data_IF_819581321254
#
_entry.id   IF_819581321254
#
_cell.length_a   1.000
_cell.length_b   1.000
_cell.length_c   1.000
_cell.angle_alpha   90.00
_cell.angle_beta   90.00
_cell.angle_gamma   90.00
#
_symmetry.space_group_name_H-M   'P 1'
#
loop_
_entity.id
_entity.type
_entity.pdbx_description
1 polymer ?
#
# COMPACT_ATOMS: atom_id res chain seq x y z
N UNK A 1 2.22 -6.06 -1.87
CA UNK A 1 2.20 -5.62 -0.52
C UNK A 1 1.06 -5.92 0.66
N UNK A 2 1.73 -6.57 2.05
CA UNK A 2 0.47 -6.56 2.81
C UNK A 2 0.50 -4.81 3.76
N UNK A 3 -0.66 -4.32 4.15
CA UNK A 3 -0.75 -3.63 4.65
C UNK A 3 -1.73 -3.62 5.76
N UNK A 4 -1.32 -3.31 7.06
CA UNK A 4 -1.54 -3.08 8.32
C UNK A 4 -2.55 -2.36 9.50
N UNK A 5 -3.54 -1.70 9.69
CA UNK A 5 -3.20 -0.90 10.49
C UNK A 5 -4.11 -1.17 12.43
N UNK A 6 -3.19 -0.87 12.87
CA UNK A 6 -3.23 -1.82 14.71
C UNK A 6 -2.79 -2.57 14.38
N UNK A 7 -2.19 -3.13 13.53
CA UNK A 7 -1.53 -4.55 13.28
C UNK A 7 -3.03 -5.43 12.94
N UNK A 8 -3.54 -5.04 12.86
CA UNK A 8 -4.94 -5.98 11.64
C UNK A 8 -4.81 -5.42 10.21
N UNK A 9 -5.27 -6.34 9.50
CA UNK A 9 -5.13 -6.55 7.64
C UNK A 9 -6.23 -4.71 7.39
N UNK A 10 -5.80 -4.61 6.66
CA UNK A 10 -7.01 -3.15 5.90
C UNK A 10 -7.53 -4.00 5.23
N UNK A 11 -9.24 -3.33 5.33
CA UNK A 11 -10.67 -4.08 5.11
C UNK A 11 -10.10 -4.39 3.43
N UNK A 12 -10.78 -4.97 2.79
CA UNK A 12 -11.05 -5.50 1.33
C UNK A 12 -11.83 -4.10 0.97
N UNK A 13 -11.64 -4.05 -0.57
CA UNK A 13 -11.75 -2.68 -1.32
C UNK A 13 -11.36 -1.65 -1.08
N UNK A 14 -10.58 -1.62 0.12
CA UNK A 14 -9.79 -0.05 0.44
C UNK A 14 -8.87 0.15 -0.63
N UNK A 15 -8.91 1.74 -1.14
CA UNK A 15 -8.02 2.42 -2.23
C UNK A 15 -7.01 2.52 -2.12
N UNK A 16 -5.92 2.12 -2.50
CA UNK A 16 -4.52 3.09 -2.19
C UNK A 16 -4.51 3.93 -3.78
N UNK A 17 -4.00 4.90 -3.41
CA UNK A 17 -3.24 5.72 -4.56
C UNK A 17 -1.72 6.89 -4.23
N UNK A 18 -1.05 6.63 -4.72
CA UNK A 18 -0.01 7.58 -5.04
C UNK A 18 -0.12 8.46 -5.86
N UNK A 19 -0.13 9.50 -5.32
CA UNK A 19 -0.86 11.06 -6.54
C UNK A 19 0.24 11.44 -7.32
N UNK A 20 1.86 11.48 -6.40
CA UNK A 20 2.92 11.60 -7.21
C UNK A 20 3.29 10.61 -8.75
N UNK A 21 3.36 9.96 -8.55
CA UNK A 21 2.64 8.54 -9.42
C UNK A 21 1.91 7.91 -10.45
N UNK A 22 0.70 9.02 -9.77
CA UNK A 22 -0.41 8.26 -10.46
C UNK A 22 -0.65 6.92 -10.51
N UNK A 23 -0.44 6.54 -9.76
CA UNK A 23 -0.76 5.21 -9.14
C UNK A 23 -1.95 4.96 -8.66
N UNK A 24 -2.71 3.72 -9.02
CA UNK A 24 -3.80 3.25 -8.04
C UNK A 24 -3.72 1.83 -7.45
N UNK A 25 -4.66 1.65 -6.74
CA UNK A 25 -4.68 0.18 -6.72
C UNK A 25 -5.77 -0.35 -5.47
N UNK A 26 -6.37 -1.26 -5.32
CA UNK A 26 -7.09 -2.15 -4.38
C UNK A 26 -6.73 -2.68 -3.89
N UNK A 27 -6.93 -2.41 -2.09
CA UNK A 27 -6.61 -3.99 -1.34
C UNK A 27 -7.46 -5.07 -1.35
N UNK A 28 -7.04 -6.25 -1.55
CA UNK A 28 -7.39 -7.54 -1.55
C UNK A 28 -7.76 -7.88 -0.21
N UNK A 29 -7.87 -9.42 0.08
CA UNK A 29 -8.35 -9.99 1.00
C UNK A 29 -6.73 -10.07 2.05
N UNK A 30 -7.03 -10.03 3.20
CA UNK A 30 -5.34 -10.19 4.14
C UNK A 30 -5.04 -8.82 4.02
N UNK A 31 -5.59 -8.31 3.41
CA UNK A 31 -4.75 -6.61 3.35
C UNK A 31 -4.05 -6.61 2.14
N UNK A 32 -4.07 -7.37 1.17
CA UNK A 32 -2.93 -7.55 0.11
C UNK A 32 -3.43 -6.28 -0.73
N UNK A 33 -2.17 -6.00 -0.82
CA UNK A 33 -2.13 -4.84 -2.18
C UNK A 33 -1.34 -5.00 -3.10
N UNK A 34 -1.28 -5.36 -4.36
CA UNK A 34 -0.59 -5.33 -5.51
C UNK A 34 -0.48 -4.21 -6.65
N UNK A 35 0.69 -4.19 -6.60
CA UNK A 35 1.07 -2.49 -7.49
C UNK A 35 2.13 -2.71 -8.59
N UNK A 36 1.85 -2.76 -9.90
CA UNK A 36 3.24 -2.46 -10.68
C UNK A 36 3.69 -1.47 -11.42
N UNK A 37 4.60 -0.66 -11.46
CA UNK A 37 5.52 0.50 -12.55
C UNK A 37 5.73 1.01 -10.88
N UNK A 38 5.60 1.05 -9.72
CA UNK A 38 6.19 1.56 -8.55
C UNK A 38 7.46 2.03 -8.60
N UNK A 39 7.58 3.37 -8.33
CA UNK A 39 9.14 3.49 -8.00
C UNK A 39 9.89 3.01 -6.92
N UNK A 40 10.88 3.39 -6.72
CA UNK A 40 11.45 2.52 -5.90
C UNK A 40 11.05 2.83 -4.26
N UNK A 41 10.59 4.25 -3.91
CA UNK A 41 10.07 4.45 -3.34
C UNK A 41 8.89 5.43 -3.03
N UNK A 42 7.71 5.52 -2.42
CA UNK A 42 6.78 7.08 -2.57
C UNK A 42 5.86 6.93 -1.58
N UNK A 43 4.71 7.58 -1.81
CA UNK A 43 3.48 7.43 -0.61
C UNK A 43 2.41 7.05 -1.30
N UNK A 44 1.84 6.14 -0.32
CA UNK A 44 0.04 5.60 -0.42
C UNK A 44 -0.69 6.37 0.54
N UNK A 45 -1.84 6.96 -0.28
CA UNK A 45 -2.73 7.33 0.38
C UNK A 45 -4.22 6.21 0.51
N UNK A 46 -3.98 5.66 1.37
CA UNK A 46 -5.71 4.79 1.45
C UNK A 46 -6.34 5.43 2.16
N UNK A 47 -7.52 4.61 1.53
CA UNK A 47 -9.21 5.11 1.65
C UNK A 47 -9.86 3.86 2.09
N UNK A 48 -10.88 3.34 2.90
CA UNK A 48 -12.04 2.64 2.72
C UNK A 48 -12.91 3.30 3.17
N UNK A 49 -13.14 4.59 3.07
CA UNK A 49 -14.20 5.45 3.61
C UNK A 49 -14.30 6.87 3.92
N UNK A 50 -15.39 7.52 4.07
CA UNK A 50 -15.00 9.08 4.03
C UNK A 50 -15.06 9.43 5.34
N UNK A 51 -14.94 8.55 6.28
CA UNK A 51 -14.82 9.33 7.78
C UNK A 51 -13.26 9.86 7.82
N UNK A 52 -12.91 10.67 8.91
CA UNK A 52 -11.26 10.71 9.34
C UNK A 52 -10.31 9.09 9.96
N UNK A 53 -11.05 8.67 10.18
CA UNK A 53 -10.93 7.29 10.81
C UNK A 53 -10.98 6.21 9.80
N UNK A 54 -11.48 6.64 8.51
CA UNK A 54 -11.47 5.51 7.28
C UNK A 54 -10.48 5.69 6.29
N UNK A 55 -9.16 6.33 7.02
CA UNK A 55 -8.04 6.84 6.24
C UNK A 55 -6.45 6.76 6.87
N UNK A 56 -5.41 6.10 6.04
CA UNK A 56 -4.10 6.34 6.46
C UNK A 56 -3.05 6.13 5.38
N UNK A 57 -1.90 6.57 5.72
CA UNK A 57 -1.12 6.52 4.93
C UNK A 57 0.17 5.54 4.88
N UNK A 58 0.73 4.91 4.50
CA UNK A 58 2.51 4.52 4.18
C UNK A 58 2.89 4.86 3.21
N UNK A 59 4.43 5.19 3.95
CA UNK A 59 5.62 5.02 3.01
C UNK A 59 6.39 3.89 3.04
N UNK A 60 6.53 3.71 1.40
CA UNK A 60 7.56 2.42 1.40
C UNK A 60 8.31 2.68 0.58
N UNK A 61 9.74 1.56 0.72
CA UNK A 61 11.08 2.21 0.07
C UNK A 61 10.87 0.06 -0.28
N UNK A 62 11.40 0.42 -1.29
CA UNK A 62 11.98 -1.03 -2.21
C UNK A 62 12.96 -1.61 -1.76
N UNK A 63 13.15 -2.93 -1.11
CA UNK A 63 15.14 -2.79 -0.50
C UNK A 63 15.73 -3.25 -2.18
N UNK A 64 16.79 -2.33 -1.94
CA UNK A 64 18.27 -1.83 -2.65
C UNK A 64 18.50 -3.64 -3.52
N UNK A 65 18.50 -4.35 -2.30
CA UNK A 65 18.53 -6.05 -2.98
C UNK A 65 17.71 -6.89 -3.71
N UNK A 66 16.80 -5.92 -4.05
CA UNK A 66 15.38 -6.81 -4.46
C UNK A 66 15.21 -5.85 -5.96
N UNK A 67 15.61 -4.83 -6.37
CA UNK A 67 15.14 -3.92 -7.30
C UNK A 67 15.33 -5.19 -8.65
N UNK A 68 16.32 -6.02 -8.86
CA UNK A 68 16.14 -7.06 -9.95
C UNK A 68 14.89 -8.05 -10.02
N UNK A 69 14.27 -8.13 -8.75
CA UNK A 69 13.34 -9.22 -8.43
C UNK A 69 12.14 -9.20 -9.35
N UNK A 70 11.45 -10.08 -9.75
CA UNK A 70 10.32 -10.11 -10.23
C UNK A 70 9.11 -9.30 -9.96
N UNK A 71 9.18 -10.00 -8.54
CA UNK A 71 8.23 -9.63 -7.47
C UNK A 71 8.90 -9.56 -5.80
N UNK A 72 8.35 -8.11 -5.49
CA UNK A 72 8.74 -8.10 -4.11
C UNK A 72 7.65 -7.85 -3.18
N UNK A 73 7.69 -8.95 -2.12
CA UNK A 73 6.89 -8.84 -0.79
C UNK A 73 7.46 -8.08 0.09
N UNK A 74 6.54 -7.36 0.73
CA UNK A 74 6.98 -6.37 2.10
C UNK A 74 5.44 -5.92 2.77
N UNK A 75 5.67 -5.84 4.45
CA UNK A 75 4.60 -5.99 4.84
C UNK A 75 5.06 -4.06 5.40
N UNK A 76 3.44 -3.56 5.61
CA UNK A 76 4.01 -1.89 6.39
C UNK A 76 2.53 -1.83 7.32
N UNK A 77 2.84 -0.63 7.61
CA UNK A 77 2.03 -0.69 8.96
C UNK A 77 1.44 1.18 8.30
N UNK A 78 0.10 1.12 8.35
CA UNK A 78 -0.73 1.91 7.94
C UNK A 78 -0.60 3.25 8.91
N UNK A 79 -0.66 4.62 8.83
CA UNK A 79 -0.53 5.25 9.93
C UNK A 79 -1.66 6.56 9.33
#
# INVERSE_FOLDING_TARGET
>A
MTLQHQGRPLPFGAIATDKQNHLSGIVGDDGLLYLSGVPDSGKLEIRWGHNASQYCQVNYQLPASQLDEPFVKMTQECQ
#
